data_IF_849911057919
#
_entry.id   IF_849911057919
#
_cell.length_a   1.000
_cell.length_b   1.000
_cell.length_c   1.000
_cell.angle_alpha   90.00
_cell.angle_beta   90.00
_cell.angle_gamma   90.00
#
_symmetry.space_group_name_H-M   'P 1'
#
loop_
_entity.id
_entity.type
_entity.pdbx_description
1 polymer ?
#
# COMPACT_ATOMS: atom_id res chain seq x y z
N UNK A 1 -14.75 -13.51 1.94
CA UNK A 1 -13.99 -11.45 2.12
C UNK A 1 -12.44 -11.14 1.42
N UNK A 2 -12.24 -10.47 0.70
CA UNK A 2 -10.82 -10.49 0.02
C UNK A 2 -10.53 -8.89 0.75
N UNK A 3 -9.16 -8.39 0.21
CA UNK A 3 -8.41 -7.48 1.11
C UNK A 3 -8.16 -7.23 -0.45
N UNK A 4 -8.07 -5.71 -0.93
CA UNK A 4 -7.71 -5.10 -2.23
C UNK A 4 -6.39 -4.16 -1.59
N UNK A 5 -5.16 -4.31 -2.60
CA UNK A 5 -4.46 -3.78 -2.97
C UNK A 5 -4.15 -2.58 -3.58
N UNK A 6 -4.19 -1.67 -3.70
CA UNK A 6 -4.34 -1.11 -5.09
C UNK A 6 -3.25 -0.40 -5.49
N UNK A 7 -2.28 -0.20 -6.63
CA UNK A 7 -1.21 0.84 -7.04
C UNK A 7 -1.76 1.19 -8.51
N UNK A 8 -0.87 2.60 -8.58
CA UNK A 8 -1.16 3.44 -9.74
C UNK A 8 -0.11 3.38 -10.90
N UNK A 9 -0.33 3.23 -12.11
CA UNK A 9 0.87 3.57 -13.03
C UNK A 9 1.66 4.81 -13.24
N UNK A 10 1.13 5.56 -12.80
CA UNK A 10 1.55 7.11 -12.70
C UNK A 10 2.32 7.47 -11.42
N UNK A 11 2.48 6.80 -10.54
CA UNK A 11 3.13 6.71 -9.44
C UNK A 11 4.48 5.71 -9.24
N UNK A 12 5.67 6.09 -9.35
CA UNK A 12 7.08 5.35 -9.20
C UNK A 12 6.69 4.62 -7.79
N UNK A 13 6.40 5.41 -6.58
CA UNK A 13 6.08 4.52 -5.45
C UNK A 13 5.01 3.51 -5.03
N UNK A 14 4.08 3.61 -6.05
CA UNK A 14 2.91 2.79 -6.23
C UNK A 14 3.18 1.70 -6.62
N UNK A 15 3.76 1.36 -7.89
CA UNK A 15 3.71 0.68 -9.08
C UNK A 15 5.06 -0.46 -9.04
N UNK A 16 6.28 0.74 -8.24
CA UNK A 16 7.10 -0.81 -8.02
C UNK A 16 6.83 -1.67 -7.12
N UNK A 17 6.42 -1.28 -5.71
CA UNK A 17 6.27 -2.58 -4.98
C UNK A 17 5.25 -3.36 -5.63
N UNK A 18 4.27 -2.60 -6.29
CA UNK A 18 3.27 -3.84 -6.87
C UNK A 18 3.96 -4.71 -7.96
N UNK A 19 4.89 -4.43 -8.20
CA UNK A 19 5.43 -5.18 -9.30
C UNK A 19 6.21 -6.24 -8.32
N UNK A 20 7.02 -5.64 -7.42
CA UNK A 20 7.72 -6.80 -7.01
C UNK A 20 7.13 -7.65 -5.76
N UNK A 21 5.99 -7.60 -5.47
CA UNK A 21 4.41 -8.01 -5.94
C UNK A 21 4.32 -9.32 -6.38
N UNK A 22 3.85 -8.70 -7.30
CA UNK A 22 3.25 -9.48 -8.52
C UNK A 22 4.72 -10.85 -8.89
N UNK A 23 5.75 -10.01 -8.93
CA UNK A 23 7.25 -11.37 -9.23
C UNK A 23 7.23 -12.25 -8.00
N UNK A 24 6.54 -12.39 -6.98
CA UNK A 24 6.01 -13.85 -6.22
C UNK A 24 4.99 -14.81 -6.51
N UNK A 25 5.59 -15.82 -6.04
CA UNK A 25 5.22 -16.84 -6.43
C UNK A 25 3.44 -16.81 -6.12
N UNK A 26 2.76 -17.52 -6.78
CA UNK A 26 0.74 -17.59 -6.25
C UNK A 26 -0.01 -16.61 -7.12
N UNK A 27 1.00 -15.35 -7.96
CA UNK A 27 -0.15 -14.35 -8.36
C UNK A 27 -0.92 -15.32 -9.58
N UNK A 28 -2.05 -14.55 -9.86
CA UNK A 28 -2.88 -15.10 -11.28
C UNK A 28 -3.20 -13.78 -11.40
N UNK A 29 -3.60 -13.43 -13.19
CA UNK A 29 -4.60 -12.87 -13.63
C UNK A 29 -5.70 -12.77 -13.12
N UNK A 30 -6.41 -11.61 -12.70
CA UNK A 30 -7.88 -11.26 -12.01
C UNK A 30 -9.25 -10.36 -13.16
N UNK A 31 -9.90 -10.58 -12.98
CA UNK A 31 -11.15 -9.81 -13.34
C UNK A 31 -10.93 -8.68 -14.04
N UNK A 32 -10.60 -7.88 -14.85
CA UNK A 32 -10.62 -6.30 -15.35
C UNK A 32 -11.98 -5.68 -14.75
N UNK A 33 -11.99 -5.17 -14.30
CA UNK A 33 -12.52 -3.76 -13.77
C UNK A 33 -12.63 -2.28 -14.27
N UNK A 34 -14.19 -1.90 -14.21
CA UNK A 34 -14.04 -0.31 -15.24
C UNK A 34 -13.38 -0.40 -17.09
N UNK A 35 -13.39 -2.11 -17.10
CA UNK A 35 -12.27 -1.82 -18.14
C UNK A 35 -10.90 -1.28 -18.70
N UNK A 36 -10.41 -0.90 -17.31
CA UNK A 36 -9.21 0.07 -17.16
C UNK A 36 -8.63 -0.66 -16.02
N UNK A 37 -9.29 -0.90 -14.62
CA UNK A 37 -8.31 -1.98 -13.31
C UNK A 37 -7.83 -3.02 -13.78
N UNK A 38 -6.82 -3.45 -13.99
CA UNK A 38 -6.17 -4.67 -14.01
C UNK A 38 -5.93 -5.40 -12.58
N UNK A 39 -6.66 -6.47 -12.53
CA UNK A 39 -6.52 -7.15 -11.27
C UNK A 39 -5.97 -8.29 -10.89
N UNK A 40 -5.30 -8.58 -10.28
CA UNK A 40 -4.61 -9.94 -10.03
C UNK A 40 -5.13 -10.33 -8.57
N UNK A 41 -5.12 -11.89 -8.24
CA UNK A 41 -5.26 -12.58 -7.16
C UNK A 41 -4.01 -13.14 -6.86
N UNK A 42 -3.88 -13.67 -5.40
CA UNK A 42 -3.04 -14.37 -4.52
C UNK A 42 -3.95 -14.71 -3.58
N UNK A 43 -4.73 -16.07 -3.22
CA UNK A 43 -5.47 -16.31 -2.09
C UNK A 43 -7.04 -15.32 -1.87
N UNK A 44 -7.00 -15.00 -0.92
CA UNK A 44 -7.91 -13.65 -0.52
C UNK A 44 -7.31 -12.24 -0.62
N UNK A 45 -6.12 -12.30 -1.05
CA UNK A 45 -5.64 -10.70 -1.87
C UNK A 45 -5.93 -10.56 -3.44
N UNK A 46 -6.31 -9.16 -3.79
CA UNK A 46 -6.39 -9.00 -5.25
C UNK A 46 -5.85 -7.94 -4.96
N UNK A 47 -4.86 -7.85 -5.61
CA UNK A 47 -4.15 -6.36 -6.01
C UNK A 47 -5.08 -5.74 -7.61
N UNK A 48 -4.99 -4.41 -7.66
CA UNK A 48 -5.72 -3.79 -8.56
C UNK A 48 -4.62 -2.93 -8.96
N UNK A 49 -4.44 -2.69 -10.32
CA UNK A 49 -3.76 -1.88 -10.94
C UNK A 49 -4.45 -0.57 -12.11
N UNK A 50 -4.25 0.47 -11.93
CA UNK A 50 -5.03 1.42 -12.90
C UNK A 50 -3.91 2.67 -13.20
N UNK A 51 -4.32 3.39 -14.18
CA UNK A 51 -3.67 4.24 -14.51
C UNK A 51 -3.90 5.85 -14.28
N UNK A 52 -4.90 5.86 -13.33
CA UNK A 52 -5.77 7.33 -12.79
C UNK A 52 -4.55 7.83 -11.43
N UNK A 53 -4.70 8.76 -10.97
CA UNK A 53 -4.42 9.32 -10.12
C UNK A 53 -5.22 8.45 -8.51
N UNK A 54 -4.66 8.30 -7.83
CA UNK A 54 -4.76 7.19 -6.53
C UNK A 54 -5.58 7.75 -5.77
N UNK A 55 -5.71 8.86 -5.36
CA UNK A 55 -6.83 9.76 -4.76
C UNK A 55 -8.06 10.06 -5.88
N UNK A 56 -8.02 9.49 -6.96
CA UNK A 56 -8.99 9.52 -7.66
C UNK A 56 -10.14 8.45 -7.63
N UNK A 57 -9.88 7.62 -7.02
CA UNK A 57 -10.05 6.06 -6.83
C UNK A 57 -11.06 6.10 -5.59
N UNK A 58 -12.08 7.32 -5.48
CA UNK A 58 -13.54 6.90 -4.94
C UNK A 58 -14.47 5.64 -5.25
N UNK A 59 -15.00 5.34 -3.94
CA UNK A 59 -15.94 3.67 -3.59
C UNK A 59 -15.41 2.60 -4.02
N UNK A 60 -13.87 2.70 -4.42
CA UNK A 60 -13.39 1.48 -4.99
C UNK A 60 -13.58 0.23 -4.66
N UNK A 61 -14.06 0.07 -3.20
CA UNK A 61 -14.53 -1.11 -2.14
C UNK A 61 -15.78 -1.71 -2.85
N UNK A 62 -16.43 -0.44 -2.72
CA UNK A 62 -18.06 -0.75 -3.75
C UNK A 62 -18.28 -1.17 -4.64
N UNK A 63 -17.53 -0.59 -5.70
CA UNK A 63 -17.10 -1.12 -7.15
C UNK A 63 -16.79 -2.15 -7.21
N UNK A 64 -15.97 -2.43 -6.72
CA UNK A 64 -15.13 -4.03 -6.99
C UNK A 64 -16.43 -5.10 -5.83
N UNK A 65 -16.97 -4.73 -5.17
CA UNK A 65 -18.29 -5.33 -4.39
C UNK A 65 -18.75 -5.59 -5.68
N UNK A 66 -19.54 -4.99 -6.10
CA UNK A 66 -20.76 -4.46 -7.26
C UNK A 66 -20.45 -4.96 -8.60
N UNK A 67 -18.87 -5.37 -9.01
CA UNK A 67 -18.80 -6.01 -10.47
C UNK A 67 -18.43 -7.58 -10.07
N UNK A 68 -18.00 -7.82 -8.96
CA UNK A 68 -17.30 -8.94 -8.79
C UNK A 68 -18.16 -10.29 -7.32
N UNK A 69 -19.07 -9.45 -7.23
CA UNK A 69 -20.01 -9.79 -6.15
C UNK A 69 -19.20 -10.38 -4.84
N UNK A 70 -17.77 -10.12 -4.07
CA UNK A 70 -16.53 -10.54 -3.48
C UNK A 70 -16.89 -9.40 -2.23
N UNK A 71 -17.30 -9.78 -1.16
CA UNK A 71 -17.10 -9.06 -0.17
C UNK A 71 -15.45 -8.51 0.44
N UNK A 72 -15.94 -6.67 0.21
CA UNK A 72 -13.61 -6.39 0.70
C UNK A 72 -14.21 -6.20 2.23
N UNK A 73 -13.26 -6.71 2.76
CA UNK A 73 -12.67 -6.57 4.40
C UNK A 73 -12.10 -5.12 4.74
N UNK A 74 -11.05 -4.41 3.63
CA UNK A 74 -9.98 -3.78 3.94
C UNK A 74 -9.34 -3.04 2.48
N UNK A 75 -8.45 -2.17 2.30
CA UNK A 75 -8.17 -1.42 1.08
C UNK A 75 -7.11 -1.01 1.71
N UNK A 76 -5.58 -1.06 0.59
CA UNK A 76 -4.44 -0.90 1.66
C UNK A 76 -4.18 -0.21 -0.30
N UNK A 77 -3.80 1.12 0.23
CA UNK A 77 -3.09 1.83 -1.42
C UNK A 77 -1.51 1.95 -1.18
N UNK A 78 -0.94 2.04 -1.96
CA UNK A 78 0.40 1.83 -2.18
C UNK A 78 0.88 3.30 -3.27
N UNK A 79 1.41 4.30 -2.22
CA UNK A 79 1.63 5.93 -2.97
C UNK A 79 3.07 6.29 -3.16
N UNK A 80 3.38 7.71 -3.27
CA UNK A 80 4.12 8.24 -3.01
C UNK A 80 3.90 8.85 -1.46
N UNK A 81 4.80 9.27 -0.86
CA UNK A 81 4.88 10.57 -0.15
C UNK A 81 6.11 11.86 0.03
N UNK A 82 5.20 12.70 0.03
CA UNK A 82 5.98 13.64 -0.32
C UNK A 82 6.41 15.15 0.55
N UNK A 83 7.71 15.42 1.29
CA UNK A 83 8.04 15.86 1.90
C UNK A 83 8.63 17.32 1.47
N UNK A 84 8.39 18.71 1.99
CA UNK A 84 9.81 19.76 2.07
C UNK A 84 10.88 19.13 2.25
N UNK A 85 10.88 18.88 3.37
CA UNK A 85 12.24 18.00 4.07
C UNK A 85 13.07 17.41 3.17
N UNK A 86 12.36 16.40 2.21
CA UNK A 86 13.13 15.82 1.13
C UNK A 86 13.91 14.76 2.11
N UNK A 87 13.80 14.49 3.40
CA UNK A 87 13.83 13.17 4.18
C UNK A 87 13.59 11.90 3.52
N UNK A 88 13.92 10.81 3.06
CA UNK A 88 13.47 9.36 2.99
C UNK A 88 12.63 8.69 4.01
N UNK A 89 11.57 8.49 3.70
CA UNK A 89 10.83 7.79 4.90
C UNK A 89 9.93 6.76 4.09
N UNK A 90 9.45 5.46 4.90
CA UNK A 90 8.56 4.44 4.71
C UNK A 90 7.67 4.89 5.94
N UNK A 91 6.23 5.42 5.14
CA UNK A 91 5.04 5.56 6.39
C UNK A 91 3.82 5.37 5.91
N UNK A 92 3.03 5.18 6.57
CA UNK A 92 1.43 4.69 6.86
C UNK A 92 0.83 5.84 7.72
N UNK A 93 -0.32 5.98 7.08
CA UNK A 93 -1.47 6.78 7.54
C UNK A 93 -2.96 6.34 6.78
N UNK A 94 -4.10 6.69 7.70
CA UNK A 94 -5.29 7.10 7.59
C UNK A 94 -5.56 8.31 6.50
N UNK A 95 -6.73 7.77 5.95
CA UNK A 95 -7.37 8.35 4.98
C UNK A 95 -8.36 9.79 5.48
N UNK A 96 -8.74 10.08 4.70
CA UNK A 96 -9.63 11.50 5.15
C UNK A 96 -9.70 12.96 4.89
N UNK A 97 -10.49 14.14 5.24
CA UNK A 97 -10.17 15.22 5.27
C UNK A 97 -10.91 15.84 6.04
N UNK A 98 -10.50 15.15 7.48
CA UNK A 98 -11.66 15.80 8.35
C UNK A 98 -11.34 17.19 8.86
N UNK A 99 -10.60 18.00 8.58
CA UNK A 99 -10.34 19.27 8.64
C UNK A 99 -10.65 20.33 7.68
N UNK A 100 -11.75 20.02 6.86
CA UNK A 100 -12.22 21.00 5.87
C UNK A 100 -13.74 20.84 6.12
N UNK A 101 -14.57 21.66 6.14
CA UNK A 101 -15.74 22.09 5.97
C UNK A 101 -16.88 21.39 4.86
N UNK A 102 -17.58 21.53 5.04
CA UNK A 102 -19.00 21.20 3.96
C UNK A 102 -18.87 22.22 2.59
N UNK A 103 -18.35 22.60 1.48
CA UNK A 103 -18.67 23.25 0.27
C UNK A 103 -16.77 23.70 -0.06
N UNK A 104 -15.74 23.15 1.01
CA UNK A 104 -14.56 23.11 0.67
C UNK A 104 -14.66 22.33 -0.77
N UNK A 105 -13.17 22.69 -0.79
CA UNK A 105 -12.81 21.73 -2.35
C UNK A 105 -11.58 20.83 -1.76
N UNK A 106 -11.25 19.47 -1.61
CA UNK A 106 -10.19 18.99 -1.00
C UNK A 106 -9.03 19.27 -2.36
N UNK A 107 -7.62 19.43 -2.08
CA UNK A 107 -6.84 20.07 -2.78
C UNK A 107 -6.37 18.01 -3.59
N UNK A 108 -6.58 17.12 -2.53
CA UNK A 108 -5.96 15.47 -3.13
C UNK A 108 -6.96 14.53 -2.78
N UNK A 109 -8.16 14.75 -3.28
CA UNK A 109 -8.98 13.57 -3.61
C UNK A 109 -10.05 13.84 -2.36
N UNK A 110 -11.11 13.38 -2.15
CA UNK A 110 -11.89 13.01 -0.48
C UNK A 110 -12.92 14.05 -0.67
N UNK A 111 -13.28 13.82 0.65
CA UNK A 111 -14.89 14.64 0.74
C UNK A 111 -14.66 15.18 2.17
N UNK A 112 -15.12 16.85 2.11
CA UNK A 112 -14.69 17.60 3.57
C UNK A 112 -15.33 17.21 4.70
N UNK A 113 -14.93 17.41 5.85
CA UNK A 113 -15.42 16.71 6.75
C UNK A 113 -15.14 14.80 7.03
N UNK A 114 -14.66 14.48 6.22
CA UNK A 114 -15.20 12.98 6.47
C UNK A 114 -13.84 12.27 6.71
N UNK A 115 -13.61 10.81 7.07
CA UNK A 115 -12.44 9.70 7.06
C UNK A 115 -13.12 8.86 7.04
N UNK A 116 -11.86 8.02 6.38
CA UNK A 116 -12.32 6.31 6.23
C UNK A 116 -12.20 5.34 7.47
N UNK A 117 -12.77 4.45 8.29
CA UNK A 117 -12.40 3.51 9.13
C UNK A 117 -10.80 3.57 8.88
N UNK A 118 -10.22 3.75 9.80
CA UNK A 118 -8.64 3.51 10.10
C UNK A 118 -8.39 2.05 10.17
N UNK A 119 -7.24 1.56 9.12
CA UNK A 119 -7.14 0.21 9.12
C UNK A 119 -6.40 -0.40 10.82
N UNK A 120 -7.50 -1.61 11.41
CA UNK A 120 -7.04 -1.90 12.83
C UNK A 120 -5.15 -2.15 12.91
N UNK A 121 -4.81 -3.13 11.24
CA UNK A 121 -3.20 -3.55 11.31
C UNK A 121 -2.75 -2.21 10.78
N UNK A 122 -2.83 -0.97 11.19
CA UNK A 122 -1.22 0.10 11.01
C UNK A 122 -0.34 -0.09 12.05
N UNK A 123 -0.75 -0.32 13.68
CA UNK A 123 -0.02 -0.57 14.25
C UNK A 123 1.10 -1.94 14.09
N UNK A 124 0.83 -3.36 14.30
CA UNK A 124 1.30 -4.39 13.75
C UNK A 124 2.16 -4.11 12.53
N UNK A 125 1.73 -3.10 11.76
CA UNK A 125 2.24 -3.51 10.31
C UNK A 125 3.21 -1.95 10.21
N UNK A 126 2.98 -1.10 10.70
CA UNK A 126 4.31 -0.43 11.21
C UNK A 126 5.44 -0.97 12.03
N UNK A 127 5.47 -1.90 13.06
CA UNK A 127 6.28 -2.80 14.06
C UNK A 127 7.04 -3.66 12.93
N UNK A 128 6.25 -4.45 11.57
CA UNK A 128 7.04 -5.15 11.12
C UNK A 128 7.67 -4.72 9.69
N UNK A 129 7.31 -3.16 9.54
CA UNK A 129 7.82 -2.46 8.24
C UNK A 129 9.15 -2.22 8.55
N UNK A 130 9.24 -1.67 10.33
CA UNK A 130 10.33 -1.46 10.76
C UNK A 130 11.51 -2.54 11.01
N UNK A 131 11.27 -3.69 11.36
CA UNK A 131 11.67 -4.50 11.54
C UNK A 131 12.46 -5.56 9.95
N UNK A 132 11.74 -5.18 8.72
CA UNK A 132 12.02 -5.31 7.38
C UNK A 132 13.05 -4.24 7.06
N UNK A 133 12.57 -3.02 7.44
CA UNK A 133 13.29 -2.42 6.66
C UNK A 133 15.25 -2.32 7.35
N UNK A 134 15.03 -2.87 9.21
CA UNK A 134 16.27 -2.62 9.75
C UNK A 134 17.08 -4.03 8.95
N UNK A 135 16.38 -4.75 8.43
CA UNK A 135 17.43 -6.14 8.55
C UNK A 135 17.73 -5.88 6.85
N UNK A 136 17.52 -5.06 6.07
CA UNK A 136 17.54 -4.51 4.95
C UNK A 136 18.32 -3.30 4.41
N UNK A 137 18.72 -2.60 5.91
CA UNK A 137 19.32 -1.81 5.85
C UNK A 137 19.14 -0.28 5.49
N UNK A 138 17.79 -0.26 5.19
CA UNK A 138 17.40 0.85 5.05
C UNK A 138 17.19 2.03 6.18
N UNK A 139 17.28 1.97 7.56
CA UNK A 139 17.46 2.46 9.01
C UNK A 139 18.93 2.83 8.47
N UNK A 140 19.53 3.73 9.45
CA UNK A 140 18.81 4.93 9.75
C UNK A 140 18.45 6.34 8.42
N UNK A 141 18.38 5.67 7.45
CA UNK A 141 18.44 6.70 6.19
C UNK A 141 16.62 6.67 6.02
N UNK A 142 16.16 6.07 6.05
CA UNK A 142 15.08 6.29 5.76
C UNK A 142 13.81 6.28 7.39
N UNK A 143 13.06 6.96 7.26
CA UNK A 143 12.56 7.19 8.82
C UNK A 143 11.54 6.54 8.66
N UNK A 144 10.87 5.29 9.43
CA UNK A 144 9.76 4.37 9.48
C UNK A 144 8.77 5.27 10.06
N UNK A 145 7.62 5.82 9.95
CA UNK A 145 6.73 6.98 10.76
C UNK A 145 5.39 6.69 10.36
N UNK A 146 4.64 7.17 11.08
CA UNK A 146 3.13 7.74 10.84
C UNK A 146 2.86 9.02 10.33
N UNK A 147 1.90 8.87 9.52
CA UNK A 147 1.59 10.27 9.28
C UNK A 147 0.13 10.66 9.88
N UNK A 148 0.01 12.05 9.77
CA UNK A 148 -1.72 11.85 10.05
C UNK A 148 -2.70 11.92 9.04
N UNK A 149 -4.07 11.82 9.47
CA UNK A 149 -4.98 11.70 8.36
C UNK A 149 -5.20 12.79 7.49
N UNK A 150 -4.97 12.34 6.38
CA UNK A 150 -4.66 13.13 4.85
C UNK A 150 -4.99 12.80 3.57
N UNK A 151 -6.08 13.39 2.94
CA UNK A 151 -6.15 13.61 1.13
C UNK A 151 -7.30 12.08 1.22
N UNK A 152 -7.92 11.88 -0.12
CA UNK A 152 -8.79 10.94 -0.56
C UNK A 152 -7.57 9.86 -0.95
N UNK A 153 -8.55 8.60 -1.36
CA UNK A 153 -9.50 8.37 -1.93
C UNK A 153 -11.12 8.34 -0.74
N UNK A 154 -12.18 8.70 -1.42
CA UNK A 154 -13.49 8.10 -0.17
C UNK A 154 -14.06 6.53 -0.24
N UNK A 155 -13.48 5.93 0.81
CA UNK A 155 -14.10 4.45 1.13
C UNK A 155 -14.80 3.74 2.21
N UNK A 156 -15.63 3.02 2.09
CA UNK A 156 -16.15 2.75 3.42
C UNK A 156 -15.78 1.49 4.18
N UNK A 157 -14.79 1.35 3.82
CA UNK A 157 -13.93 -0.13 4.52
C UNK A 157 -12.71 0.59 5.30
N UNK A 158 -12.09 -0.64 6.63
CA UNK A 158 -11.08 -0.32 7.11
C UNK A 158 -9.77 0.11 5.74
N UNK A 159 -9.27 1.35 5.85
CA UNK A 159 -8.03 1.86 5.33
C UNK A 159 -6.78 1.90 5.73
N UNK A 160 -5.51 2.24 4.78
CA UNK A 160 -4.82 3.27 5.17
C UNK A 160 -3.95 2.95 3.58
N UNK A 161 -3.37 4.26 3.95
CA UNK A 161 -1.73 4.34 2.78
C UNK A 161 -0.56 4.00 3.80
N UNK A 162 0.39 2.66 2.35
CA UNK A 162 1.43 2.62 2.85
C UNK A 162 2.41 3.45 1.36
N UNK A 163 3.19 4.34 2.05
CA UNK A 163 4.03 5.17 1.40
C UNK A 163 5.33 5.06 1.31
N UNK A 164 6.12 5.54 -0.32
CA UNK A 164 7.65 5.26 -0.14
C UNK A 164 7.67 7.18 -0.22
N UNK A 165 8.67 7.89 0.42
CA UNK A 165 8.89 9.00 0.24
C UNK A 165 10.52 9.46 0.18
N UNK A 166 11.34 10.68 -0.20
CA UNK A 166 10.04 11.74 0.11
C UNK A 166 10.21 12.52 -1.49
N UNK A 167 10.92 11.97 -2.35
CA UNK A 167 11.68 12.44 -3.67
C UNK A 167 11.51 11.12 -4.74
N UNK A 168 11.80 11.53 -5.80
CA UNK A 168 11.71 10.63 -7.35
C UNK A 168 12.64 9.79 -7.04
N UNK A 169 13.62 9.81 -6.52
CA UNK A 169 15.03 9.51 -5.99
C UNK A 169 14.56 8.18 -5.11
N UNK A 170 13.81 8.24 -4.16
CA UNK A 170 13.66 6.85 -3.17
C UNK A 170 12.20 6.82 -3.86
N UNK A 171 11.73 7.04 -4.49
CA UNK A 171 10.26 6.55 -4.89
C UNK A 171 10.50 5.40 -5.91
N UNK A 172 11.47 5.60 -6.58
CA UNK A 172 12.52 4.14 -7.56
C UNK A 172 13.39 3.49 -7.14
N UNK A 173 13.36 3.67 -5.50
CA UNK A 173 14.26 2.32 -4.84
C UNK A 173 13.96 1.08 -4.86
N UNK A 174 14.53 0.22 -5.44
CA UNK A 174 14.15 -1.10 -5.55
C UNK A 174 14.18 -1.94 -4.18
N UNK A 175 15.30 -1.61 -3.10
CA UNK A 175 15.04 -2.11 -1.90
C UNK A 175 13.86 -1.67 -0.98
N UNK A 176 13.42 -0.38 -1.20
CA UNK A 176 12.36 0.48 -0.87
C UNK A 176 11.16 -0.29 -0.83
N UNK A 177 11.25 -0.64 -2.39
CA UNK A 177 9.85 -1.37 -3.27
C UNK A 177 9.78 -2.68 -2.30
N UNK A 178 11.20 -3.40 -2.48
CA UNK A 178 10.97 -4.68 -2.03
C UNK A 178 10.47 -4.64 -0.38
N UNK A 179 11.06 -3.77 0.66
CA UNK A 179 10.76 -4.11 1.81
C UNK A 179 8.79 -3.55 1.80
N UNK A 180 8.16 -2.36 1.08
CA UNK A 180 7.06 -2.69 0.89
C UNK A 180 5.96 -3.94 0.28
N UNK A 181 6.59 -4.41 -0.54
CA UNK A 181 6.59 -5.86 -0.71
C UNK A 181 6.10 -6.96 0.07
N UNK A 182 7.56 -7.08 0.51
CA UNK A 182 7.29 -8.02 1.57
C UNK A 182 6.65 -8.02 2.84
N UNK A 183 6.10 -6.65 3.22
CA UNK A 183 5.32 -6.03 3.95
C UNK A 183 3.69 -6.95 3.25
N UNK A 184 3.56 -6.36 1.95
CA UNK A 184 2.33 -6.80 1.48
C UNK A 184 2.32 -8.39 1.24
N UNK A 185 3.36 -9.28 1.40
CA UNK A 185 3.01 -10.31 1.25
C UNK A 185 2.20 -11.28 2.13
N UNK A 186 2.22 -10.33 3.57
CA UNK A 186 1.50 -10.49 4.77
C UNK A 186 0.12 -10.36 4.65
N UNK A 187 -0.23 -10.07 3.81
CA UNK A 187 -1.79 -10.30 3.56
C UNK A 187 -2.14 -11.49 3.48
N UNK A 188 -1.66 -12.44 2.68
CA UNK A 188 -2.23 -13.64 2.08
C UNK A 188 -2.02 -14.75 2.95
N UNK A 189 -1.90 -14.89 4.18
CA UNK A 189 -1.60 -16.00 5.42
C UNK A 189 -0.33 -15.82 5.80
N UNK A 190 -0.60 -17.09 6.89
CA UNK A 190 0.50 -17.19 7.92
C UNK A 190 1.87 -17.50 7.32
N UNK A 191 2.59 -16.02 6.74
CA UNK A 191 4.29 -16.42 6.76
C UNK A 191 4.51 -16.24 7.93
N UNK A 192 5.12 -17.06 8.73
CA UNK A 192 6.08 -16.96 10.19
C UNK A 192 6.97 -16.20 10.21
N UNK A 193 6.97 -15.30 10.87
CA UNK A 193 7.98 -13.78 10.69
C UNK A 193 9.44 -14.15 11.17
N UNK A 194 9.80 -15.34 11.36
CA UNK A 194 11.23 -15.67 10.86
C UNK A 194 11.63 -16.58 9.88
N UNK A 195 10.47 -16.99 9.15
CA UNK A 195 10.96 -17.00 7.24
C UNK A 195 11.31 -15.64 6.40
N UNK A 196 10.90 -14.44 7.26
CA UNK A 196 10.97 -12.94 6.47
C UNK A 196 12.77 -12.94 6.95
N UNK A 197 13.24 -13.09 8.06
CA UNK A 197 14.44 -12.75 8.56
C UNK A 197 15.40 -13.15 8.18
N UNK A 198 15.51 -14.49 7.55
CA UNK A 198 16.66 -15.48 7.30
C UNK A 198 16.98 -15.17 5.74
N UNK A 199 16.49 -14.64 5.06
CA UNK A 199 16.77 -14.37 3.50
C UNK A 199 17.51 -13.54 3.27
N UNK A 200 18.08 -12.80 4.40
CA UNK A 200 19.45 -11.65 4.32
C UNK A 200 20.34 -12.19 3.75
N UNK A 201 20.69 -13.85 4.05
CA UNK A 201 21.96 -14.10 3.21
C UNK A 201 22.07 -15.62 2.89
N UNK A 202 22.74 -15.91 2.27
CA UNK A 202 23.39 -16.96 1.29
C UNK A 202 24.03 -17.97 2.87
N UNK A 203 24.02 -19.13 2.71
CA UNK A 203 25.13 -19.84 3.15
C UNK A 203 25.26 -21.74 2.67
N UNK A 204 26.13 -21.76 1.82
CA UNK A 204 26.40 -22.57 0.62
C UNK A 204 27.15 -23.56 2.42
N UNK A 205 26.17 -24.28 2.80
CA UNK A 205 26.99 -25.51 3.38
C UNK A 205 27.79 -26.48 2.76
N UNK A 206 29.00 -26.49 2.24
CA UNK A 206 30.00 -27.68 1.58
C UNK A 206 29.55 -28.77 3.11
N UNK A 207 29.37 -30.10 2.23
CA UNK A 207 29.12 -31.02 3.01
C UNK A 207 30.35 -31.26 4.06
#
# INVERSE_FOLDING_TARGET
>A
MVKLVVATTVDPASICPAKELLAMPGWQPGTTLDQCIRSFSNGDVRLLEHDKGIVEEDDLDQRWENATGQTVDEVIFLSKHTAVSNRPALTIHPIGVPHLKEGDVPPQGGKPGWAAPPNPRMGPWMILLNKIAESHNLIPEFEITFEATHHGPVTTKPTMFIEIGSTEEYWRRPDAAQVVALEGRLLGGPTPLWLLLTDGRSWSIKR
#
